data_IF_322512357037
#
_entry.id   IF_322512357037
#
_cell.length_a   1.000
_cell.length_b   1.000
_cell.length_c   1.000
_cell.angle_alpha   90.00
_cell.angle_beta   90.00
_cell.angle_gamma   90.00
#
_symmetry.space_group_name_H-M   'P 1'
#
loop_
_entity.id
_entity.type
_entity.pdbx_description
1 polymer ?
#
# COMPACT_ATOMS: atom_id res chain seq x y z
N UNK A 1 15.01 -7.01 -22.92
CA UNK A 1 13.76 -6.20 -22.65
C UNK A 1 14.30 -5.09 -22.90
N UNK A 2 14.27 -3.78 -23.22
CA UNK A 2 14.82 -2.26 -22.80
C UNK A 2 13.77 -1.80 -22.28
N UNK A 3 13.80 -1.59 -20.53
CA UNK A 3 12.85 -1.19 -20.18
C UNK A 3 13.31 0.71 -19.94
N UNK A 4 12.15 1.56 -20.54
CA UNK A 4 12.09 3.35 -21.24
C UNK A 4 13.02 3.75 -19.53
N UNK A 5 12.36 3.26 -18.73
CA UNK A 5 12.56 4.30 -17.38
C UNK A 5 13.38 3.16 -15.79
N UNK A 6 14.31 3.71 -15.80
CA UNK A 6 15.03 3.68 -14.69
C UNK A 6 14.56 3.88 -13.59
N UNK A 7 13.68 3.25 -12.83
CA UNK A 7 13.14 3.64 -11.43
C UNK A 7 14.03 2.72 -10.73
N UNK A 8 14.88 3.95 -10.18
CA UNK A 8 15.46 3.83 -9.17
C UNK A 8 14.58 3.30 -7.97
N UNK A 9 14.38 1.26 -7.58
CA UNK A 9 13.77 0.60 -6.59
C UNK A 9 14.32 1.92 -5.39
N UNK A 10 13.01 3.11 -4.63
CA UNK A 10 13.02 3.46 -3.44
C UNK A 10 12.58 1.97 -2.35
N UNK A 11 12.95 2.70 -1.26
CA UNK A 11 12.13 1.69 -0.18
C UNK A 11 10.62 1.48 -0.06
N UNK A 12 10.36 0.27 0.18
CA UNK A 12 9.31 0.04 0.04
C UNK A 12 7.99 1.05 0.75
N UNK A 13 8.11 1.95 1.84
CA UNK A 13 7.60 2.76 2.17
C UNK A 13 7.84 4.14 1.47
N UNK A 14 8.52 4.18 0.31
CA UNK A 14 8.81 5.78 -0.30
C UNK A 14 7.81 6.05 -1.20
N UNK A 15 7.38 7.39 -1.14
CA UNK A 15 6.87 7.44 -1.87
C UNK A 15 6.89 8.33 -3.08
N UNK A 16 7.31 7.29 -3.84
CA UNK A 16 8.36 7.79 -5.34
C UNK A 16 7.62 8.56 -6.11
N UNK A 17 6.38 8.65 -6.55
CA UNK A 17 5.48 9.46 -7.22
C UNK A 17 5.28 10.77 -6.66
N UNK A 18 4.95 10.90 -5.24
CA UNK A 18 5.06 12.57 -4.89
C UNK A 18 5.65 13.54 -4.75
N UNK A 19 5.42 14.62 -6.07
CA UNK A 19 6.48 15.26 -6.28
C UNK A 19 6.30 16.26 -5.97
N UNK A 20 6.71 17.20 -4.67
CA UNK A 20 6.33 18.37 -4.06
C UNK A 20 5.74 19.64 -5.23
N UNK A 21 6.84 19.65 -6.06
CA UNK A 21 7.04 20.29 -7.17
C UNK A 21 6.03 20.12 -8.48
N UNK A 22 4.85 19.21 -8.21
CA UNK A 22 3.96 19.22 -8.77
C UNK A 22 2.90 19.62 -8.28
N UNK A 23 3.00 19.82 -7.04
CA UNK A 23 1.90 20.46 -6.25
C UNK A 23 0.99 22.07 -7.12
N UNK A 24 1.28 22.49 -7.27
CA UNK A 24 1.39 23.95 -8.13
C UNK A 24 0.31 23.78 -9.26
N UNK A 25 0.18 21.94 -9.58
CA UNK A 25 -0.62 21.88 -11.02
C UNK A 25 -1.42 20.88 -10.17
N UNK A 26 -2.48 21.04 -10.08
CA UNK A 26 -3.60 19.96 -9.24
C UNK A 26 -3.81 19.20 -9.82
N UNK A 27 -4.11 18.86 -11.34
CA UNK A 27 -4.35 17.39 -12.26
C UNK A 27 -3.20 16.90 -11.88
N UNK A 28 -2.02 17.38 -11.93
CA UNK A 28 -1.09 16.65 -12.13
C UNK A 28 -0.54 15.96 -10.60
N UNK A 29 -1.08 16.79 -9.80
CA UNK A 29 -0.66 15.89 -8.21
C UNK A 29 -1.72 14.66 -8.32
N UNK A 30 -2.85 15.34 -8.59
CA UNK A 30 -3.83 14.21 -8.15
C UNK A 30 -3.66 12.77 -9.22
N UNK A 31 -3.00 13.08 -10.29
CA UNK A 31 -2.45 11.87 -11.01
C UNK A 31 -1.11 11.15 -10.31
N UNK A 32 0.04 11.73 -10.22
CA UNK A 32 0.84 11.59 -9.40
C UNK A 32 0.14 10.43 -7.96
N UNK A 33 -0.53 11.26 -7.38
CA UNK A 33 -1.38 10.63 -6.24
C UNK A 33 -1.85 8.95 -6.67
N UNK A 34 -2.57 8.99 -7.51
CA UNK A 34 -3.42 7.71 -7.97
C UNK A 34 -2.15 6.66 -8.63
N UNK A 35 -1.31 7.30 -9.12
CA UNK A 35 0.04 6.31 -9.33
C UNK A 35 1.12 5.89 -8.00
N UNK A 36 1.05 6.71 -7.19
CA UNK A 36 1.39 5.95 -5.84
C UNK A 36 0.14 5.04 -5.08
N UNK A 37 -0.72 5.17 -4.71
CA UNK A 37 -1.61 4.71 -4.58
C UNK A 37 -1.84 3.29 -5.48
N UNK A 38 -1.58 3.25 -6.81
CA UNK A 38 -1.53 1.77 -7.21
C UNK A 38 -0.40 0.79 -7.43
N UNK A 39 0.84 1.67 -7.00
CA UNK A 39 2.35 0.78 -6.61
C UNK A 39 1.75 0.45 -4.85
N UNK A 40 1.31 0.88 -4.32
CA UNK A 40 0.81 1.09 -3.19
C UNK A 40 0.10 -1.06 -3.19
N UNK A 41 -0.80 -0.87 -3.88
CA UNK A 41 -1.75 -2.12 -3.94
C UNK A 41 -1.13 -3.09 -4.58
N UNK A 42 0.24 -3.00 -5.27
CA UNK A 42 1.03 -4.06 -6.12
C UNK A 42 1.92 -4.25 -5.18
N UNK A 43 2.30 -3.29 -4.16
CA UNK A 43 3.47 -4.12 -3.00
C UNK A 43 2.78 -5.56 -1.76
N UNK A 44 1.19 -4.01 -2.02
CA UNK A 44 0.60 -5.13 -0.65
C UNK A 44 0.29 -6.94 -1.58
N UNK A 45 0.12 -6.96 -2.87
CA UNK A 45 0.03 -7.91 -3.66
C UNK A 45 0.86 -8.89 -3.84
N UNK A 46 2.20 -8.00 -4.21
CA UNK A 46 3.47 -8.59 -4.63
C UNK A 46 3.96 -9.46 -2.73
N UNK A 47 4.01 -8.85 -2.21
CA UNK A 47 4.50 -8.94 -0.66
C UNK A 47 3.76 -9.84 0.50
N UNK A 48 2.55 -9.71 0.42
CA UNK A 48 1.61 -10.03 1.25
C UNK A 48 0.50 -11.42 0.70
N UNK A 49 -0.28 -10.82 -0.51
CA UNK A 49 -1.19 -11.89 -1.21
C UNK A 49 -0.94 -12.84 -1.51
N UNK A 50 0.83 -12.81 -2.18
CA UNK A 50 0.42 -14.10 -3.16
C UNK A 50 2.09 -14.74 -2.26
N UNK A 51 2.15 -14.22 -0.51
CA UNK A 51 2.77 -15.58 0.23
C UNK A 51 1.93 -15.76 1.18
N UNK A 52 1.01 -15.46 1.40
CA UNK A 52 0.05 -15.69 2.53
C UNK A 52 -0.50 -17.35 2.76
N UNK A 53 -0.36 -17.92 1.66
CA UNK A 53 -1.01 -19.58 1.53
C UNK A 53 0.39 -20.33 2.27
N UNK A 54 1.94 -19.77 2.04
CA UNK A 54 2.99 -20.23 2.93
C UNK A 54 2.99 -20.53 4.53
N UNK A 55 2.29 -19.07 4.87
CA UNK A 55 1.85 -19.41 6.28
C UNK A 55 1.27 -20.39 7.07
N UNK A 56 0.67 -21.15 6.27
CA UNK A 56 -0.44 -21.90 6.68
C UNK A 56 0.59 -23.21 6.77
N UNK A 57 1.43 -23.13 6.17
CA UNK A 57 2.07 -24.98 5.76
C UNK A 57 3.40 -24.80 6.96
N UNK A 58 4.11 -23.65 7.07
CA UNK A 58 5.05 -23.75 7.47
C UNK A 58 5.27 -22.49 9.17
N UNK A 59 5.56 -22.96 9.94
CA UNK A 59 6.38 -21.76 10.77
C UNK A 59 7.32 -21.07 10.53
N UNK A 60 7.39 -19.74 9.65
CA UNK A 60 8.15 -19.03 8.90
C UNK A 60 8.22 -18.00 9.17
N UNK A 61 8.91 -16.94 10.45
CA UNK A 61 9.22 -16.38 11.31
C UNK A 61 9.48 -14.86 10.44
N UNK A 62 10.71 -15.21 9.24
CA UNK A 62 10.89 -14.43 8.98
C UNK A 62 10.07 -13.69 7.88
N UNK A 63 9.16 -14.80 6.96
CA UNK A 63 7.91 -14.35 6.32
C UNK A 63 7.21 -13.47 7.41
N UNK A 64 6.74 -14.14 8.23
CA UNK A 64 5.92 -12.70 9.43
C UNK A 64 6.65 -11.76 9.39
N UNK A 65 7.87 -11.48 9.74
CA UNK A 65 8.67 -10.06 9.90
C UNK A 65 8.59 -9.63 8.68
N UNK A 66 8.60 -9.79 7.60
CA UNK A 66 8.06 -9.31 6.11
C UNK A 66 7.11 -8.54 6.07
N UNK A 67 5.72 -9.44 6.24
CA UNK A 67 4.49 -9.08 6.29
C UNK A 67 4.55 -7.45 7.35
N UNK A 68 5.00 -8.01 8.61
CA UNK A 68 5.31 -6.90 9.42
C UNK A 68 6.02 -5.32 9.21
N UNK A 69 6.82 -5.91 8.82
CA UNK A 69 7.41 -4.52 7.43
C UNK A 69 6.97 -3.88 6.46
N UNK A 70 6.01 -5.48 5.26
CA UNK A 70 5.39 -4.09 4.54
C UNK A 70 3.85 -3.49 5.26
N UNK A 71 3.27 -4.15 5.89
CA UNK A 71 2.60 -3.65 6.46
C UNK A 71 2.71 -1.71 6.91
N UNK A 72 3.96 -1.57 8.08
CA UNK A 72 4.39 -0.82 8.18
C UNK A 72 4.76 0.06 6.96
N UNK A 73 5.38 -0.28 6.43
CA UNK A 73 5.12 0.67 4.73
C UNK A 73 4.09 1.00 3.87
N UNK A 74 3.02 0.43 3.89
CA UNK A 74 2.00 0.54 3.23
C UNK A 74 1.44 1.78 4.16
N UNK A 75 0.82 1.49 5.61
CA UNK A 75 0.38 2.91 6.52
C UNK A 75 1.54 4.12 6.66
N UNK A 76 2.82 3.61 6.17
CA UNK A 76 3.53 4.82 5.88
C UNK A 76 2.87 5.99 4.41
N UNK A 77 3.01 4.86 3.23
CA UNK A 77 2.57 5.47 1.99
C UNK A 77 1.05 5.98 2.07
N UNK A 78 0.23 5.18 2.73
CA UNK A 78 -1.20 6.05 3.19
C UNK A 78 -1.11 7.20 3.81
N UNK A 79 -0.24 7.41 4.89
CA UNK A 79 0.14 8.86 5.01
C UNK A 79 -0.01 9.63 4.47
N UNK A 80 1.89 9.69 3.37
CA UNK A 80 1.99 10.50 2.46
C UNK A 80 1.19 10.96 1.29
N UNK A 81 0.47 9.88 1.29
CA UNK A 81 -1.17 10.03 -0.07
C UNK A 81 -1.67 10.94 0.46
N UNK A 82 -2.32 10.95 1.40
CA UNK A 82 -2.99 12.09 2.39
C UNK A 82 -2.42 12.79 2.67
N UNK A 83 -1.53 13.42 3.11
CA UNK A 83 -0.97 14.62 3.05
C UNK A 83 -0.17 15.23 1.82
N UNK A 84 -0.23 14.34 1.16
CA UNK A 84 0.14 15.03 -0.38
C UNK A 84 -1.24 15.70 -1.04
N UNK A 85 -1.99 15.05 -1.35
CA UNK A 85 -3.41 14.94 -1.79
C UNK A 85 -4.24 16.54 -1.12
N UNK A 86 -4.14 16.00 0.48
CA UNK A 86 -5.02 17.15 1.71
C UNK A 86 -4.03 18.60 1.22
N UNK A 87 -2.59 18.61 0.72
CA UNK A 87 -2.39 19.95 0.59
C UNK A 87 -2.86 21.05 -0.15
N UNK A 88 -3.29 20.14 -1.70
CA UNK A 88 -4.12 20.98 -2.81
C UNK A 88 -5.19 21.88 -2.11
N UNK A 89 -4.88 22.97 -2.73
CA UNK A 89 -5.73 23.91 -2.55
C UNK A 89 -7.35 23.69 -3.61
N UNK A 90 -8.25 23.37 -2.94
CA UNK A 90 -9.56 22.50 -3.58
C UNK A 90 -10.62 23.59 -3.85
N UNK A 91 -9.96 25.19 -3.81
CA UNK A 91 -10.90 26.09 -4.30
C UNK A 91 -11.14 26.51 -5.73
N UNK A 92 -10.67 25.62 -6.39
CA UNK A 92 -10.31 25.78 -7.58
C UNK A 92 -10.76 24.63 -8.66
N UNK A 93 -11.11 23.10 -7.63
CA UNK A 93 -10.95 22.38 -8.43
C UNK A 93 -12.28 22.57 -9.02
N UNK A 94 -12.17 21.18 -10.54
CA UNK A 94 -13.45 20.89 -11.15
C UNK A 94 -14.08 20.17 -10.27
N UNK A 95 -15.71 19.70 -10.41
CA UNK A 95 -16.30 18.75 -9.66
C UNK A 95 -15.36 16.99 -10.19
N UNK A 96 -15.11 16.44 -11.19
CA UNK A 96 -14.27 15.74 -11.56
C UNK A 96 -12.99 15.21 -11.40
N UNK A 97 -12.13 16.65 -10.72
CA UNK A 97 -11.14 16.77 -9.88
C UNK A 97 -10.73 16.34 -8.30
N UNK A 98 -12.06 17.13 -7.84
CA UNK A 98 -12.23 16.48 -6.69
C UNK A 98 -13.15 15.15 -6.49
N UNK A 99 -13.33 14.83 -6.83
CA UNK A 99 -14.11 13.24 -6.65
C UNK A 99 -12.96 12.42 -7.13
N UNK A 100 -11.70 12.59 -8.10
CA UNK A 100 -10.48 12.21 -8.16
C UNK A 100 -10.10 11.79 -7.05
N UNK A 101 -9.79 13.17 -6.63
CA UNK A 101 -9.02 12.96 -4.56
C UNK A 101 -9.69 12.52 -4.09
N UNK A 102 -10.97 12.58 -3.90
CA UNK A 102 -11.39 12.10 -3.09
C UNK A 102 -11.19 10.52 -3.20
N UNK A 103 -11.50 9.86 -4.33
CA UNK A 103 -11.44 8.29 -4.85
C UNK A 103 -9.83 8.02 -4.33
N UNK A 104 -8.53 8.47 -4.63
CA UNK A 104 -7.01 8.07 -4.09
C UNK A 104 -7.36 8.47 -2.60
N UNK A 105 -8.04 9.24 -2.03
CA UNK A 105 -8.09 9.26 -0.45
C UNK A 105 -8.18 8.09 -0.07
N UNK A 106 -9.57 7.72 0.11
CA UNK A 106 -10.50 6.02 0.06
C UNK A 106 -9.79 5.05 -0.27
N UNK A 107 -9.07 5.28 -1.55
CA UNK A 107 -8.53 4.04 -2.23
C UNK A 107 -7.36 3.86 -1.41
N UNK A 108 -6.38 4.94 -0.79
CA UNK A 108 -5.33 5.02 -0.43
C UNK A 108 -5.54 4.33 1.04
N UNK A 109 -6.84 4.48 1.92
CA UNK A 109 -7.67 4.09 3.24
C UNK A 109 -7.78 2.63 3.59
N UNK A 110 -8.32 2.30 2.49
CA UNK A 110 -9.07 0.86 1.94
C UNK A 110 -7.86 -0.31 1.84
N UNK A 111 -6.61 0.25 1.42
CA UNK A 111 -5.61 -0.20 1.10
C UNK A 111 -4.61 -0.79 2.21
N UNK A 112 -4.58 0.61 3.01
CA UNK A 112 -3.80 0.19 4.38
C UNK A 112 -4.76 -0.78 5.28
N UNK A 113 -6.07 -0.61 5.38
CA UNK A 113 -6.55 -1.54 6.05
C UNK A 113 -6.86 -3.34 5.29
N UNK A 114 -6.72 -3.15 4.30
CA UNK A 114 -6.29 -4.71 3.61
C UNK A 114 -5.12 -4.95 4.21
N UNK A 115 -3.93 -4.27 3.94
CA UNK A 115 -2.62 -3.99 4.83
C UNK A 115 -2.56 -4.81 6.12
N UNK A 116 -3.22 -4.36 7.22
CA UNK A 116 -3.68 -4.96 8.38
C UNK A 116 -4.32 -5.82 8.18
N UNK A 117 -5.51 -6.50 7.79
CA UNK A 117 -6.37 -7.19 7.93
C UNK A 117 -5.09 -8.59 6.93
N UNK A 118 -4.11 -8.42 6.10
CA UNK A 118 -3.56 -9.18 5.63
C UNK A 118 -2.43 -9.66 6.94
N UNK A 119 -1.80 -9.15 7.71
CA UNK A 119 -0.81 -8.98 8.52
C UNK A 119 -2.01 -9.66 9.90
N UNK A 120 -3.02 -9.71 9.83
CA UNK A 120 -3.84 -10.18 11.62
C UNK A 120 -4.05 -11.84 11.31
N UNK A 121 -4.12 -11.68 9.47
CA UNK A 121 -4.45 -13.06 9.22
C UNK A 121 -3.04 -14.26 9.32
N UNK A 122 -2.04 -13.68 9.12
CA UNK A 122 -0.58 -14.32 8.76
C UNK A 122 -0.51 -14.37 10.34
N UNK A 123 -0.57 -13.30 11.42
CA UNK A 123 -0.44 -13.69 13.11
C UNK A 123 -1.18 -14.73 13.39
N UNK A 124 -2.71 -15.24 13.03
CA UNK A 124 -3.49 -16.63 12.48
C UNK A 124 -2.24 -17.61 12.55
N UNK A 125 -2.22 -17.92 11.00
CA UNK A 125 -1.68 -18.59 10.63
C UNK A 125 0.15 -18.81 11.54
N UNK A 126 0.95 -18.30 11.62
CA UNK A 126 1.57 -18.47 12.50
C UNK A 126 1.01 -19.28 14.19
N UNK A 127 0.03 -19.12 14.57
CA UNK A 127 -0.68 -19.37 15.77
C UNK A 127 -1.15 -21.02 15.55
N UNK A 128 -1.37 -21.30 14.08
CA UNK A 128 -1.88 -22.63 14.19
C UNK A 128 -0.84 -23.22 13.75
N UNK A 129 0.15 -22.88 13.00
CA UNK A 129 1.04 -23.70 12.83
C UNK A 129 1.84 -24.28 13.98
N UNK A 130 2.43 -23.31 14.84
CA UNK A 130 3.41 -23.13 16.00
C UNK A 130 2.49 -24.13 16.70
N UNK A 131 0.89 -23.94 17.28
CA UNK A 131 0.17 -24.84 18.19
C UNK A 131 -0.02 -25.91 17.59
N UNK A 132 0.13 -26.51 16.33
CA UNK A 132 0.22 -27.52 15.62
C UNK A 132 -1.43 -27.96 15.75
N UNK A 133 -2.90 -26.58 15.52
CA UNK A 133 -4.13 -26.68 15.24
C UNK A 133 -4.68 -27.05 14.36
N UNK A 134 -5.65 -27.60 14.38
CA UNK A 134 -6.45 -27.94 12.90
C UNK A 134 -7.64 -27.88 13.04
N UNK A 135 -8.41 -27.19 11.77
CA UNK A 135 -9.72 -26.82 11.70
C UNK A 135 -10.63 -27.80 12.14
N UNK A 136 -11.85 -28.14 12.78
CA UNK A 136 -12.46 -28.91 13.28
C UNK A 136 -13.53 -28.89 11.60
N UNK A 137 -14.19 -30.06 11.86
CA UNK A 137 -14.94 -29.87 10.32
C UNK A 137 -16.26 -29.31 10.14
#
# INVERSE_FOLDING_TARGET
MKRLIPDKAGGLGEAKYLKENLLEVPELAVDQAHRQTVEMGYIIYKEMLNQMLPLFRSEDEELFERFSYTEQAVDSLAKQIVKYVTTLDINNFSEDLLLRSLQVLYAANDLEHIGDLLLNIARIGMKITSEQLAFSE
#
